data_IF_924294953733
#
_entry.id   IF_924294953733
#
_cell.length_a   1.000
_cell.length_b   1.000
_cell.length_c   1.000
_cell.angle_alpha   90.00
_cell.angle_beta   90.00
_cell.angle_gamma   90.00
#
_symmetry.space_group_name_H-M   'P 1'
#
loop_
_entity.id
_entity.type
_entity.pdbx_description
1 polymer ?
#
# COMPACT_ATOMS: atom_id res chain seq x y z
N UNK A 1 -30.14 63.03 -22.07
CA UNK A 1 -30.43 61.96 -23.22
C UNK A 1 -29.25 61.16 -22.63
N UNK A 2 -29.37 59.79 -22.45
CA UNK A 2 -28.64 58.53 -21.60
C UNK A 2 -28.74 58.19 -23.10
N UNK A 3 -27.37 57.07 -23.49
CA UNK A 3 -27.32 56.25 -24.58
C UNK A 3 -26.65 54.93 -23.37
N UNK A 4 -27.60 54.51 -22.86
CA UNK A 4 -26.96 52.91 -22.59
C UNK A 4 -26.43 52.21 -23.26
N UNK A 5 -25.11 51.80 -23.69
CA UNK A 5 -24.66 51.02 -24.44
C UNK A 5 -25.51 49.70 -24.30
N UNK A 6 -26.13 48.72 -25.63
CA UNK A 6 -25.86 47.31 -25.22
C UNK A 6 -25.32 46.91 -25.46
N UNK A 7 -25.07 45.84 -24.24
CA UNK A 7 -23.89 44.41 -24.55
C UNK A 7 -24.56 43.75 -25.66
N UNK A 8 -23.63 43.51 -26.58
CA UNK A 8 -24.00 42.57 -27.61
C UNK A 8 -23.51 41.70 -26.58
N UNK A 9 -24.76 40.02 -26.47
CA UNK A 9 -24.00 38.73 -26.28
C UNK A 9 -24.10 37.94 -27.32
N UNK A 10 -22.33 38.22 -27.68
CA UNK A 10 -22.06 36.85 -28.82
C UNK A 10 -22.63 35.23 -28.19
N UNK A 11 -23.37 34.91 -28.77
CA UNK A 11 -23.68 33.20 -28.36
C UNK A 11 -22.72 32.48 -28.96
N UNK A 12 -22.64 31.61 -28.31
CA UNK A 12 -21.76 29.99 -29.00
C UNK A 12 -21.62 29.97 -30.22
N UNK A 13 -21.23 29.92 -31.27
CA UNK A 13 -21.50 29.23 -32.71
C UNK A 13 -21.51 27.58 -32.41
N UNK A 14 -21.71 26.50 -33.65
CA UNK A 14 -22.27 25.83 -33.68
C UNK A 14 -21.33 25.05 -33.63
N UNK A 15 -19.88 25.57 -34.42
CA UNK A 15 -18.99 25.14 -35.09
C UNK A 15 -18.06 24.94 -33.59
N UNK A 16 -18.11 26.04 -33.33
CA UNK A 16 -17.24 25.71 -31.44
C UNK A 16 -17.36 25.24 -30.54
N UNK A 17 -18.78 24.86 -30.54
CA UNK A 17 -19.05 23.28 -29.66
C UNK A 17 -19.37 22.31 -30.29
N UNK A 18 -18.94 22.30 -31.18
CA UNK A 18 -18.22 20.80 -32.24
C UNK A 18 -16.96 20.73 -31.64
N UNK A 19 -16.02 22.05 -31.92
CA UNK A 19 -14.67 22.09 -31.81
C UNK A 19 -14.34 21.46 -30.39
N UNK A 20 -14.98 22.07 -29.09
CA UNK A 20 -14.75 21.78 -27.94
C UNK A 20 -15.38 20.57 -27.89
N UNK A 21 -16.03 19.74 -28.02
CA UNK A 21 -16.86 18.30 -27.89
C UNK A 21 -15.51 17.75 -28.37
N UNK A 22 -15.01 17.38 -29.39
CA UNK A 22 -13.79 16.97 -30.42
C UNK A 22 -12.70 17.13 -29.34
N UNK A 23 -12.30 17.93 -29.01
CA UNK A 23 -11.09 17.91 -27.68
C UNK A 23 -11.40 17.22 -27.45
N UNK A 24 -12.73 17.57 -25.92
CA UNK A 24 -12.89 16.90 -25.14
C UNK A 24 -12.88 15.61 -25.25
N UNK A 25 -13.04 14.99 -26.41
CA UNK A 25 -13.46 13.59 -26.67
C UNK A 25 -11.36 12.90 -27.15
N UNK A 26 -10.72 14.54 -27.19
CA UNK A 26 -8.85 13.84 -27.57
C UNK A 26 -9.15 13.70 -25.95
N UNK A 27 -8.73 14.70 -25.47
CA UNK A 27 -8.45 14.54 -23.81
C UNK A 27 -8.65 13.38 -22.78
N UNK A 28 -10.05 13.23 -23.28
CA UNK A 28 -10.96 11.80 -22.49
C UNK A 28 -10.56 10.54 -23.06
N UNK A 29 -9.40 10.32 -23.97
CA UNK A 29 -8.83 8.90 -24.21
C UNK A 29 -7.55 8.93 -23.43
N UNK A 30 -6.93 9.63 -23.52
CA UNK A 30 -5.91 10.36 -22.98
C UNK A 30 -5.27 9.82 -21.69
N UNK A 31 -6.98 10.28 -20.92
CA UNK A 31 -7.03 10.31 -18.99
C UNK A 31 -7.01 8.61 -18.69
N UNK A 32 -8.06 7.74 -20.29
CA UNK A 32 -8.30 6.50 -20.10
C UNK A 32 -6.68 5.63 -19.69
N UNK A 33 -6.27 6.00 -20.62
CA UNK A 33 -4.66 5.09 -21.25
C UNK A 33 -3.20 5.23 -19.32
N UNK A 34 -3.98 6.17 -18.63
CA UNK A 34 -3.10 6.51 -17.64
C UNK A 34 -3.77 6.06 -15.75
N UNK A 35 -4.98 5.71 -16.28
CA UNK A 35 -5.45 5.43 -15.05
C UNK A 35 -5.69 3.67 -14.86
N UNK A 36 -4.47 2.84 -14.24
CA UNK A 36 -4.61 1.67 -13.76
C UNK A 36 -4.83 1.65 -12.66
N UNK A 37 -5.85 0.96 -12.28
CA UNK A 37 -6.59 0.83 -10.79
C UNK A 37 -6.03 -0.49 -10.06
N UNK A 38 -5.29 -1.44 -10.72
CA UNK A 38 -5.03 -2.33 -10.39
C UNK A 38 -3.22 -1.77 -9.42
N UNK A 39 -2.73 -1.47 -10.45
CA UNK A 39 -1.24 -0.45 -9.60
C UNK A 39 -1.32 0.71 -8.43
N UNK A 40 -2.62 1.12 -8.31
CA UNK A 40 -3.13 1.87 -7.21
C UNK A 40 -3.48 1.20 -5.87
N UNK A 41 -4.12 -0.08 -6.04
CA UNK A 41 -4.52 -0.98 -5.34
C UNK A 41 -3.72 -2.13 -4.36
N UNK A 42 -1.99 -1.86 -5.70
CA UNK A 42 -1.38 -2.74 -5.17
C UNK A 42 -0.03 -2.10 -4.29
N UNK A 43 -0.20 -0.36 -4.36
CA UNK A 43 0.85 0.32 -3.86
C UNK A 43 -0.14 0.35 -2.44
N UNK A 44 -1.27 0.20 -2.38
CA UNK A 44 -2.21 0.64 -1.16
C UNK A 44 -2.10 -0.75 -0.35
N UNK A 45 -1.72 -1.88 -0.62
CA UNK A 45 -1.48 -3.18 -0.18
C UNK A 45 0.41 -3.09 0.43
N UNK A 46 0.98 -2.71 -0.73
CA UNK A 46 2.14 -2.92 0.33
C UNK A 46 2.32 -1.55 1.26
N UNK A 47 1.88 -0.69 0.77
CA UNK A 47 1.40 0.06 2.52
C UNK A 47 0.91 -0.42 3.53
N UNK A 48 -0.05 -1.11 3.11
CA UNK A 48 -0.61 -1.89 4.54
C UNK A 48 0.00 -3.01 5.20
N UNK A 49 1.14 -3.58 4.52
CA UNK A 49 1.66 -4.41 5.01
C UNK A 49 3.04 -3.56 5.65
N UNK A 50 3.46 -2.45 5.03
CA UNK A 50 4.86 -1.69 5.70
C UNK A 50 3.75 -1.48 6.87
N UNK A 51 2.28 -0.78 7.15
CA UNK A 51 2.07 -0.73 8.36
C UNK A 51 1.89 -1.62 9.51
N UNK A 52 1.95 -2.83 8.99
CA UNK A 52 1.45 -4.31 9.81
C UNK A 52 2.66 -4.34 10.94
N UNK A 53 3.86 -4.51 9.08
CA UNK A 53 5.54 -4.60 9.89
C UNK A 53 5.47 -3.81 10.92
N UNK A 54 5.65 -2.43 10.84
CA UNK A 54 5.86 -1.58 11.98
C UNK A 54 4.91 -1.69 12.92
N UNK A 55 3.68 -2.15 12.88
CA UNK A 55 2.91 -2.53 14.37
C UNK A 55 3.24 -3.54 15.01
N UNK A 56 3.68 -4.87 14.11
CA UNK A 56 4.25 -6.03 14.70
C UNK A 56 5.74 -5.52 15.73
N UNK A 57 6.63 -4.51 15.04
CA UNK A 57 7.48 -4.18 16.23
C UNK A 57 7.51 -3.47 17.28
N UNK A 58 6.20 -2.44 17.19
CA UNK A 58 5.55 -1.51 18.59
C UNK A 58 4.99 -2.77 19.27
N UNK A 59 4.35 -3.54 18.65
CA UNK A 59 3.68 -4.47 19.63
C UNK A 59 4.62 -5.15 20.58
N UNK A 60 5.87 -5.88 19.85
CA UNK A 60 6.68 -6.02 20.04
C UNK A 60 7.54 -5.48 21.60
N UNK A 61 7.68 -4.56 21.19
CA UNK A 61 8.38 -3.32 22.14
C UNK A 61 7.32 -2.95 23.13
N UNK A 62 6.05 -2.81 22.83
CA UNK A 62 4.93 -2.31 23.79
C UNK A 62 4.81 -3.71 25.27
N UNK A 63 5.04 -4.93 24.58
CA UNK A 63 4.68 -6.16 25.03
C UNK A 63 5.91 -6.90 26.04
N UNK A 64 6.91 -6.50 25.45
CA UNK A 64 8.00 -6.51 26.08
C UNK A 64 8.36 -8.48 25.87
N UNK A 65 7.85 -8.24 24.18
CA UNK A 65 8.10 -10.21 23.66
C UNK A 65 8.52 -10.01 22.61
N UNK A 66 8.62 -11.62 22.18
CA UNK A 66 8.68 -11.31 20.70
C UNK A 66 7.82 -11.68 20.38
N UNK A 67 7.14 -11.24 18.80
CA UNK A 67 6.64 -11.58 18.18
C UNK A 67 6.66 -11.70 16.47
N UNK A 68 6.03 -12.85 16.11
CA UNK A 68 6.60 -12.87 14.33
C UNK A 68 5.36 -12.24 13.53
N UNK A 69 5.98 -11.97 12.58
CA UNK A 69 5.04 -11.60 11.27
C UNK A 69 5.16 -12.46 10.06
N UNK A 70 3.91 -13.35 10.45
CA UNK A 70 3.89 -14.36 9.67
C UNK A 70 3.27 -14.77 8.30
N UNK A 71 4.02 -14.72 7.38
CA UNK A 71 3.20 -15.29 6.10
C UNK A 71 3.01 -16.73 5.68
N UNK A 72 1.39 -16.47 5.86
CA UNK A 72 0.58 -17.54 5.69
C UNK A 72 0.31 -18.41 4.67
N UNK A 73 0.14 -17.59 3.57
CA UNK A 73 -0.03 -17.82 1.84
C UNK A 73 0.07 -16.49 1.62
N UNK A 74 0.59 -16.90 -0.08
CA UNK A 74 0.61 -16.30 -1.09
C UNK A 74 -0.33 -14.85 -1.17
N UNK A 75 -1.81 -15.07 -0.58
CA UNK A 75 -2.96 -14.20 -0.17
C UNK A 75 -3.25 -13.48 1.63
N UNK A 76 -2.44 -14.09 2.54
CA UNK A 76 -2.30 -13.82 3.56
C UNK A 76 -1.33 -13.60 4.53
N UNK A 77 -1.30 -12.77 5.64
CA UNK A 77 -0.60 -12.52 6.09
C UNK A 77 -0.82 -12.42 8.17
N UNK A 78 0.27 -12.61 9.02
CA UNK A 78 -0.42 -12.10 10.17
C UNK A 78 0.71 -11.82 11.40
N UNK A 79 0.25 -11.24 12.39
CA UNK A 79 1.09 -11.37 13.50
C UNK A 79 0.73 -12.03 14.18
N UNK A 80 1.97 -12.85 15.03
CA UNK A 80 1.81 -14.20 15.75
C UNK A 80 2.47 -14.24 16.57
N UNK A 81 2.54 -14.70 18.26
CA UNK A 81 3.80 -14.91 19.25
C UNK A 81 4.01 -16.49 18.97
N UNK A 82 4.29 -16.92 17.63
CA UNK A 82 5.31 -18.04 17.78
C UNK A 82 3.93 -19.31 16.92
N UNK A 83 3.45 -19.79 17.93
CA UNK A 83 1.62 -20.41 17.07
C UNK A 83 0.54 -19.82 17.15
N UNK A 84 0.07 -18.70 17.60
CA UNK A 84 -1.24 -18.27 17.58
C UNK A 84 -1.48 -16.81 16.83
N UNK A 85 -2.26 -16.56 15.70
CA UNK A 85 -2.53 -15.25 15.74
C UNK A 85 -2.83 -14.57 17.26
N UNK A 86 -2.51 -13.24 17.14
CA UNK A 86 -2.54 -12.75 18.32
C UNK A 86 -3.56 -11.63 17.99
N UNK A 87 -4.08 -10.78 19.20
CA UNK A 87 -5.19 -10.07 19.31
C UNK A 87 -4.83 -8.79 19.40
N UNK A 88 -5.70 -7.84 19.34
CA UNK A 88 -5.19 -6.30 20.01
C UNK A 88 -5.86 -6.09 20.90
N UNK A 89 -6.07 -5.37 22.00
CA UNK A 89 -6.26 -4.74 23.33
C UNK A 89 -7.86 -4.46 23.31
N UNK A 90 -8.49 -4.22 21.95
CA UNK A 90 -9.57 -3.91 21.28
C UNK A 90 -10.51 -5.34 20.56
N UNK A 91 -9.53 -6.47 20.59
CA UNK A 91 -10.18 -8.24 20.12
C UNK A 91 -10.37 -8.07 18.80
N UNK A 92 -9.41 -7.50 18.18
CA UNK A 92 -9.25 -7.36 17.03
C UNK A 92 -8.17 -8.42 16.63
N UNK A 93 -8.48 -9.41 15.83
CA UNK A 93 -7.38 -10.60 15.50
C UNK A 93 -6.59 -9.83 14.08
N UNK A 94 -5.41 -9.94 14.40
CA UNK A 94 -4.14 -9.10 13.70
C UNK A 94 -3.94 -10.04 12.58
N UNK A 95 -4.87 -10.76 11.77
CA UNK A 95 -4.98 -11.58 10.34
C UNK A 95 -5.18 -11.11 9.15
N UNK A 96 -4.80 -10.74 8.07
CA UNK A 96 -4.86 -9.87 7.14
C UNK A 96 -4.97 -10.42 5.86
N UNK A 97 -5.67 -10.43 4.79
CA UNK A 97 -5.93 -10.67 3.63
C UNK A 97 -5.94 -10.08 2.14
N UNK A 98 -5.14 -9.79 1.57
CA UNK A 98 -4.90 -8.75 0.44
C UNK A 98 -5.70 -9.11 -0.42
N UNK A 99 -6.02 -8.05 -1.55
CA UNK A 99 -7.13 -8.16 -2.43
C UNK A 99 -6.96 -8.69 -3.20
N UNK A 100 -7.98 -8.92 -3.96
CA UNK A 100 -8.21 -9.99 -5.17
C UNK A 100 -6.80 -9.68 -6.23
N UNK A 101 -6.30 -10.62 -7.46
CA UNK A 101 -4.77 -10.29 -7.72
C UNK A 101 -3.91 -9.98 -7.27
N UNK A 102 -3.94 -9.99 -5.90
CA UNK A 102 -2.22 -8.94 -5.46
C UNK A 102 -2.01 -10.65 -4.16
N UNK A 103 -0.54 -10.83 -5.24
CA UNK A 103 0.11 -12.01 -4.31
C UNK A 103 1.11 -11.51 -3.42
N UNK A 104 1.83 -11.88 -2.59
CA UNK A 104 2.74 -11.59 -1.66
C UNK A 104 3.90 -12.94 -1.75
N UNK A 105 5.52 -12.36 -1.65
CA UNK A 105 5.81 -13.35 -1.93
C UNK A 105 7.33 -12.73 -0.86
N UNK A 106 7.37 -13.45 0.23
CA UNK A 106 8.82 -13.34 1.15
C UNK A 106 8.76 -13.87 2.44
N UNK A 107 9.48 -14.27 3.59
CA UNK A 107 9.39 -15.08 4.65
C UNK A 107 9.02 -14.55 5.80
N UNK A 108 8.94 -15.38 6.67
CA UNK A 108 8.32 -14.78 8.63
C UNK A 108 9.94 -14.03 8.77
N UNK A 109 9.64 -13.24 9.58
CA UNK A 109 10.30 -11.94 10.18
C UNK A 109 9.78 -12.34 11.51
N UNK A 110 10.78 -12.22 12.72
CA UNK A 110 10.58 -12.22 13.99
C UNK A 110 11.26 -10.54 14.68
N UNK A 111 10.33 -9.54 15.30
CA UNK A 111 10.76 -8.95 16.00
C UNK A 111 11.23 -9.33 17.74
N UNK A 112 12.02 -8.81 18.54
CA UNK A 112 13.03 -9.57 19.83
C UNK A 112 11.61 -8.40 20.53
N UNK A 113 11.62 -8.43 21.85
CA UNK A 113 10.81 -7.44 22.90
C UNK A 113 11.85 -5.75 22.43
N UNK A 114 12.94 -5.50 22.44
CA UNK A 114 13.33 -4.57 21.51
C UNK A 114 13.13 -3.78 20.41
N UNK A 115 12.18 -4.67 19.81
CA UNK A 115 11.48 -4.03 18.30
C UNK A 115 12.58 -4.26 16.92
N UNK A 116 13.30 -4.93 17.73
CA UNK A 116 15.00 -5.16 16.30
C UNK A 116 14.29 -6.78 15.83
N UNK A 117 14.84 -6.98 14.40
CA UNK A 117 14.54 -7.97 13.85
C UNK A 117 15.48 -8.73 13.52
N UNK A 118 14.95 -10.42 14.10
CA UNK A 118 15.48 -10.98 14.35
C UNK A 118 14.98 -12.38 13.79
N UNK A 119 16.73 -13.00 13.43
CA UNK A 119 15.86 -14.55 13.03
C UNK A 119 15.29 -15.66 13.51
N UNK A 120 15.11 -17.03 13.13
CA UNK A 120 14.66 -18.07 13.82
C UNK A 120 15.64 -18.50 15.02
N UNK A 121 16.71 -18.01 14.94
CA UNK A 121 17.93 -18.66 16.15
C UNK A 121 17.69 -17.42 17.51
N UNK A 122 16.85 -16.53 17.51
CA UNK A 122 16.70 -15.00 17.91
C UNK A 122 18.29 -14.08 17.79
N UNK A 123 19.27 -14.23 16.78
CA UNK A 123 20.36 -13.73 16.53
C UNK A 123 19.66 -12.04 15.67
N UNK A 124 20.19 -11.00 15.58
CA UNK A 124 19.93 -9.77 14.21
C UNK A 124 20.04 -9.76 13.50
N UNK A 125 19.38 -9.85 12.56
CA UNK A 125 19.58 -9.30 10.89
C UNK A 125 20.77 -9.17 10.60
N UNK A 126 21.44 -9.72 9.77
CA UNK A 126 22.45 -9.05 9.13
C UNK A 126 22.45 -8.25 8.31
N UNK A 127 21.21 -8.61 7.25
CA UNK A 127 20.99 -8.59 5.41
C UNK A 127 19.25 -7.66 5.86
N UNK A 128 19.11 -7.05 5.12
CA UNK A 128 17.42 -6.54 4.76
C UNK A 128 16.33 -7.68 4.23
N UNK A 129 15.47 -7.88 4.78
CA UNK A 129 14.37 -8.82 4.55
C UNK A 129 13.75 -7.62 3.40
N UNK A 130 13.13 -8.56 2.78
CA UNK A 130 12.30 -7.92 1.94
C UNK A 130 10.73 -9.33 1.50
N UNK A 131 9.87 -8.37 1.15
CA UNK A 131 8.32 -8.67 0.62
C UNK A 131 8.50 -8.00 -0.56
N UNK A 132 8.02 -8.93 -1.74
CA UNK A 132 7.17 -8.22 -3.18
C UNK A 132 5.86 -8.78 -3.08
N UNK A 133 5.39 -7.97 -3.25
CA UNK A 133 3.40 -7.85 -3.97
C UNK A 133 3.41 -7.64 -5.40
N UNK A 134 2.66 -8.66 -6.04
CA UNK A 134 2.97 -8.44 -7.25
C UNK A 134 1.38 -8.49 -7.72
N UNK A 135 0.61 -7.75 -8.61
CA UNK A 135 -0.50 -7.59 -9.15
C UNK A 135 -0.92 -6.52 -10.33
N UNK A 136 -1.38 -6.91 -11.34
CA UNK A 136 -2.13 -6.04 -12.04
C UNK A 136 -0.31 -6.14 -13.43
N UNK A 137 0.01 -7.02 -13.65
CA UNK A 137 1.19 -6.42 -14.33
C UNK A 137 2.83 -5.50 -13.62
N UNK A 138 2.25 -5.67 -12.61
CA UNK A 138 2.91 -4.76 -11.35
C UNK A 138 3.77 -5.35 -10.16
N UNK A 139 5.02 -4.61 -9.77
CA UNK A 139 5.20 -5.39 -8.67
C UNK A 139 6.00 -3.99 -7.15
N UNK A 140 5.47 -4.33 -5.79
CA UNK A 140 5.88 -3.38 -4.93
C UNK A 140 6.76 -4.08 -4.21
N UNK A 141 7.81 -3.71 -3.58
CA UNK A 141 8.67 -4.06 -2.30
C UNK A 141 8.73 -3.37 -1.43
N UNK A 142 8.17 -4.25 -0.11
CA UNK A 142 8.67 -3.71 1.41
C UNK A 142 9.64 -4.52 1.56
N UNK A 143 10.56 -3.50 2.73
CA UNK A 143 12.22 -4.17 2.76
C UNK A 143 11.75 -3.57 4.31
N UNK A 144 12.57 -4.50 5.30
CA UNK A 144 13.15 -3.86 6.56
C UNK A 144 14.50 -4.20 7.00
N UNK A 145 15.01 -3.42 7.47
CA UNK A 145 16.31 -3.20 7.41
C UNK A 145 16.76 -3.61 8.72
N UNK A 146 18.10 -4.07 8.59
CA UNK A 146 18.81 -4.92 9.39
C UNK A 146 19.01 -4.08 11.23
N UNK A 147 19.00 -4.19 11.87
CA UNK A 147 19.41 -4.21 13.25
C UNK A 147 18.54 -2.98 13.69
N UNK A 148 17.80 -1.96 12.62
CA UNK A 148 17.01 -1.32 13.10
C UNK A 148 15.64 -1.51 13.14
N UNK A 149 15.44 -2.50 12.22
CA UNK A 149 13.50 -2.45 11.69
C UNK A 149 12.94 -1.54 10.97
N UNK A 150 13.67 -0.92 10.20
CA UNK A 150 12.89 0.45 9.87
C UNK A 150 12.33 -0.03 8.56
N UNK A 151 11.55 0.30 8.48
CA UNK A 151 10.39 -0.13 7.07
C UNK A 151 10.84 1.01 5.72
N UNK A 152 10.61 0.69 5.01
CA UNK A 152 10.77 1.43 3.39
C UNK A 152 10.00 0.29 2.53
N UNK A 153 8.93 1.02 1.82
CA UNK A 153 8.24 1.03 0.34
C UNK A 153 8.99 1.17 -0.78
N UNK A 154 8.77 0.32 -1.49
CA UNK A 154 9.53 0.47 -2.77
C UNK A 154 8.66 0.07 -4.22
N UNK A 155 7.95 1.20 -4.74
CA UNK A 155 7.28 0.86 -5.76
C UNK A 155 7.55 0.46 -6.83
#
# INVERSE_FOLDING_TARGET
MDTTPSSQQTGFTLLELVAVLLLLGILSTSLFLRWSPGASTLNAQADQLARTLRHAQSLALAQGRSLRFAVQSATAYAITDGAATITDPQGAVQSYTLANGVTLTGNDLDFDSLGRPIDAANNLIATAQSWTLSGAGATANVSVSPLTGFVAVTP
#
